data_IF_953553391450
#
_entry.id   IF_953553391450
#
_cell.length_a   1.000
_cell.length_b   1.000
_cell.length_c   1.000
_cell.angle_alpha   90.00
_cell.angle_beta   90.00
_cell.angle_gamma   90.00
#
_symmetry.space_group_name_H-M   'P 1'
#
loop_
_entity.id
_entity.type
_entity.pdbx_description
1 polymer ?
#
# COMPACT_ATOMS: atom_id res chain seq x y z
N UNK A 1 4.51 -12.22 -28.02
CA UNK A 1 3.88 -12.38 -27.16
C UNK A 1 4.52 -11.72 -26.35
N UNK A 2 3.45 -10.33 -26.09
CA UNK A 2 4.02 -8.93 -25.10
C UNK A 2 4.31 -9.89 -23.79
N UNK A 3 5.52 -9.52 -23.28
CA UNK A 3 6.39 -10.10 -21.67
C UNK A 3 5.29 -9.13 -20.55
N UNK A 4 3.73 -9.08 -20.35
CA UNK A 4 3.72 -7.83 -19.75
C UNK A 4 3.80 -9.25 -17.83
N UNK A 5 3.99 -10.37 -18.02
CA UNK A 5 4.72 -11.14 -17.06
C UNK A 5 5.42 -10.12 -16.24
N UNK A 6 6.69 -9.82 -16.82
CA UNK A 6 7.68 -8.46 -16.58
C UNK A 6 7.40 -7.56 -15.33
N UNK A 7 6.31 -7.24 -15.73
CA UNK A 7 5.52 -5.93 -15.39
C UNK A 7 5.25 -6.52 -14.14
N UNK A 8 3.91 -7.67 -14.10
CA UNK A 8 3.57 -7.84 -12.81
C UNK A 8 4.41 -8.30 -11.70
N UNK A 9 5.90 -9.03 -12.19
CA UNK A 9 6.30 -9.50 -11.05
C UNK A 9 7.26 -8.50 -10.80
N UNK A 10 7.53 -7.24 -11.57
CA UNK A 10 7.99 -6.07 -10.91
C UNK A 10 6.92 -5.62 -10.02
N UNK A 11 5.91 -5.88 -10.02
CA UNK A 11 5.06 -4.89 -8.79
C UNK A 11 4.57 -5.97 -7.52
N UNK A 12 4.99 -7.11 -7.81
CA UNK A 12 4.74 -8.08 -6.48
C UNK A 12 5.64 -8.61 -5.93
N UNK A 13 7.07 -8.85 -6.94
CA UNK A 13 8.47 -9.86 -6.20
C UNK A 13 8.95 -8.89 -5.10
N UNK A 14 9.27 -7.92 -5.22
CA UNK A 14 10.06 -6.99 -4.21
C UNK A 14 9.68 -6.94 -2.88
N UNK A 15 7.97 -6.69 -3.26
CA UNK A 15 7.09 -6.46 -1.80
C UNK A 15 7.16 -7.88 -0.97
N UNK A 16 6.93 -8.70 -1.84
CA UNK A 16 6.70 -10.61 -1.43
C UNK A 16 8.02 -10.79 -0.52
N UNK A 17 9.08 -10.66 -1.41
CA UNK A 17 10.31 -11.18 -1.13
C UNK A 17 10.59 -10.54 0.31
N UNK A 18 10.36 -8.93 0.56
CA UNK A 18 10.18 -8.51 1.88
C UNK A 18 9.35 -9.08 3.07
N UNK A 19 8.42 -9.31 2.24
CA UNK A 19 7.49 -10.25 3.37
C UNK A 19 7.72 -11.40 3.64
N UNK A 20 8.26 -12.40 2.35
CA UNK A 20 8.94 -13.78 3.12
C UNK A 20 9.83 -13.42 4.13
N UNK A 21 11.35 -12.80 4.03
CA UNK A 21 11.80 -11.79 4.77
C UNK A 21 11.90 -11.82 6.44
N UNK A 22 10.70 -10.61 6.24
CA UNK A 22 9.97 -10.37 7.46
C UNK A 22 9.53 -11.64 8.06
N UNK A 23 8.31 -12.17 7.23
CA UNK A 23 7.63 -13.46 8.32
C UNK A 23 8.32 -14.54 8.40
N UNK A 24 9.86 -15.44 7.19
CA UNK A 24 10.29 -16.15 7.73
C UNK A 24 8.94 -17.21 7.81
N UNK A 25 9.78 -18.60 9.00
CA UNK A 25 9.12 -19.03 9.09
C UNK A 25 7.91 -19.39 10.41
N UNK A 26 7.42 -18.01 10.65
CA UNK A 26 6.81 -17.20 11.64
C UNK A 26 5.22 -17.40 11.48
N UNK A 27 4.43 -18.18 11.23
CA UNK A 27 3.23 -18.19 10.97
C UNK A 27 1.91 -17.29 11.39
N UNK A 28 2.36 -16.87 12.44
CA UNK A 28 1.95 -15.80 13.01
C UNK A 28 1.87 -14.05 12.34
N UNK A 29 3.11 -14.54 11.25
CA UNK A 29 3.19 -13.11 10.63
C UNK A 29 2.84 -13.54 9.17
N UNK A 30 2.80 -14.59 8.89
CA UNK A 30 1.82 -14.74 8.01
C UNK A 30 0.50 -14.50 8.26
N UNK A 31 -0.65 -15.00 9.10
CA UNK A 31 -1.60 -14.87 9.14
C UNK A 31 -1.95 -13.31 9.34
N UNK A 32 -0.61 -12.06 10.16
CA UNK A 32 -1.01 -10.73 10.20
C UNK A 32 -0.82 -10.07 8.58
N UNK A 33 -0.31 -11.03 7.89
CA UNK A 33 -0.37 -10.11 6.21
C UNK A 33 -1.64 -11.14 5.90
N UNK A 34 -1.84 -12.10 5.82
CA UNK A 34 -3.20 -12.20 5.44
C UNK A 34 -4.41 -11.38 6.39
N UNK A 35 -4.39 -11.24 7.20
CA UNK A 35 -5.71 -10.23 7.50
C UNK A 35 -5.05 -8.39 7.40
N UNK A 36 -4.02 -8.49 7.13
CA UNK A 36 -3.64 -6.91 6.31
C UNK A 36 -4.33 -6.93 4.95
N UNK A 37 -4.22 -7.59 4.35
CA UNK A 37 -4.85 -8.12 2.76
C UNK A 37 -6.19 -7.88 2.79
N UNK A 38 -6.85 -8.96 3.94
CA UNK A 38 -8.01 -8.79 4.08
C UNK A 38 -8.80 -7.71 4.36
N UNK A 39 -8.45 -6.82 5.51
CA UNK A 39 -8.29 -5.53 5.73
C UNK A 39 -8.24 -4.30 5.04
N UNK A 40 -7.69 -4.33 3.72
CA UNK A 40 -7.45 -3.47 2.62
C UNK A 40 -8.94 -3.79 1.74
N UNK A 41 -9.02 -4.94 1.89
CA UNK A 41 -10.12 -5.57 0.72
C UNK A 41 -11.39 -4.76 1.48
N UNK A 42 -11.56 -5.28 2.91
CA UNK A 42 -13.00 -4.21 3.56
C UNK A 42 -12.99 -3.27 3.17
N UNK A 43 -11.79 -2.43 3.32
CA UNK A 43 -11.72 -0.52 3.02
C UNK A 43 -11.78 -0.58 1.82
N UNK A 44 -11.72 -0.92 0.91
CA UNK A 44 -12.04 -1.13 -0.55
C UNK A 44 -13.93 -0.99 -0.60
N UNK A 45 -14.22 -2.10 -0.61
CA UNK A 45 -15.81 -2.76 -0.40
C UNK A 45 -16.78 -1.84 0.19
N UNK A 46 -16.51 -0.80 1.71
CA UNK A 46 -17.20 -0.36 2.25
C UNK A 46 -17.07 0.89 1.61
N UNK A 47 -15.66 1.61 0.70
CA UNK A 47 -15.54 2.38 0.26
C UNK A 47 -16.37 2.66 -1.11
N UNK A 48 -16.19 1.63 -1.91
CA UNK A 48 -16.63 1.79 -3.22
C UNK A 48 -17.87 1.85 -3.29
N UNK A 49 -19.25 1.92 -2.46
CA UNK A 49 -20.50 2.27 -2.20
C UNK A 49 -20.83 4.34 -2.70
N UNK A 50 -19.49 4.71 -2.16
CA UNK A 50 -19.74 5.62 -1.96
C UNK A 50 -18.84 6.80 -3.12
N UNK A 51 -17.75 6.01 -3.64
CA UNK A 51 -17.12 6.23 -4.98
C UNK A 51 -18.43 6.24 -5.71
N UNK A 52 -19.31 5.44 -5.91
CA UNK A 52 -20.21 5.11 -7.17
C UNK A 52 -20.93 6.21 -7.11
N UNK A 53 -21.46 6.79 -6.10
CA UNK A 53 -22.04 7.84 -5.89
C UNK A 53 -21.44 9.18 -5.88
N UNK A 54 -20.50 9.42 -5.70
CA UNK A 54 -19.42 10.69 -5.94
C UNK A 54 -19.27 10.62 -7.87
N UNK A 55 -18.75 9.68 -8.19
CA UNK A 55 -18.75 9.65 -9.64
C UNK A 55 -20.12 10.04 -10.73
N UNK A 56 -21.36 9.85 -9.75
CA UNK A 56 -22.07 10.47 -10.97
C UNK A 56 -22.57 11.58 -10.52
N UNK A 57 -22.22 12.37 -9.31
CA UNK A 57 -22.71 13.29 -8.90
C UNK A 57 -21.80 14.50 -9.11
N UNK A 58 -20.46 14.32 -8.74
CA UNK A 58 -18.88 15.09 -9.16
C UNK A 58 -17.87 14.64 -9.89
N UNK A 59 -18.38 13.93 -11.24
CA UNK A 59 -16.94 13.39 -12.16
C UNK A 59 -15.66 14.42 -11.81
N UNK A 60 -14.37 13.98 -12.61
CA UNK A 60 -13.42 14.80 -12.39
C UNK A 60 -12.84 15.06 -11.46
N UNK A 61 -12.04 16.16 -11.32
CA UNK A 61 -10.93 16.42 -10.47
C UNK A 61 -11.78 16.43 -8.86
N UNK A 62 -12.97 16.42 -8.66
CA UNK A 62 -13.28 16.71 -7.72
C UNK A 62 -14.07 15.20 -7.23
N UNK A 63 -14.39 13.80 -8.08
CA UNK A 63 -14.12 13.18 -7.92
C UNK A 63 -13.03 12.27 -6.82
N UNK A 64 -11.69 12.67 -7.90
CA UNK A 64 -10.51 12.44 -7.87
C UNK A 64 -10.25 12.70 -6.57
N UNK A 65 -10.09 13.75 -5.93
CA UNK A 65 -9.96 14.82 -4.71
C UNK A 65 -10.82 13.80 -3.46
N UNK A 66 -12.02 13.81 -3.76
CA UNK A 66 -12.75 12.95 -2.85
C UNK A 66 -12.18 11.22 -3.06
N UNK A 67 -12.62 10.68 -3.61
CA UNK A 67 -11.71 9.14 -3.75
C UNK A 67 -10.18 9.32 -2.94
N UNK A 68 -9.54 10.14 -3.14
CA UNK A 68 -8.10 10.64 -2.51
C UNK A 68 -8.46 10.40 -1.02
N UNK A 69 -8.97 11.56 -0.51
CA UNK A 69 -9.49 11.36 0.96
C UNK A 69 -10.09 10.64 1.60
N UNK A 70 -11.44 10.06 0.92
CA UNK A 70 -12.31 8.45 1.24
C UNK A 70 -10.83 7.79 1.00
N UNK A 71 -9.85 7.35 0.41
CA UNK A 71 -8.97 6.32 0.51
C UNK A 71 -8.36 6.82 2.16
N UNK A 72 -8.44 7.80 2.53
CA UNK A 72 -6.93 7.91 4.13
C UNK A 72 -8.31 7.57 4.89
N UNK A 73 -9.52 8.12 4.59
CA UNK A 73 -10.47 8.19 6.00
C UNK A 73 -10.64 6.83 5.62
N UNK A 74 -10.85 5.50 4.79
CA UNK A 74 -11.66 3.98 5.41
C UNK A 74 -10.06 3.41 5.42
N UNK A 75 -9.27 3.49 4.62
CA UNK A 75 -8.61 2.29 5.01
C UNK A 75 -7.40 2.94 6.08
N UNK A 76 -7.20 4.05 6.27
CA UNK A 76 -6.60 4.13 7.96
C UNK A 76 -7.44 3.54 8.78
N UNK A 77 -8.86 4.10 8.80
CA UNK A 77 -9.68 3.57 9.86
C UNK A 77 -10.00 2.04 10.20
N UNK A 78 -9.80 1.67 9.39
CA UNK A 78 -9.73 0.02 9.13
C UNK A 78 -8.63 -0.71 9.60
N UNK A 79 -7.43 0.05 8.60
CA UNK A 79 -5.56 -0.54 9.08
C UNK A 79 -6.20 -0.13 10.86
N UNK A 80 -6.35 0.89 11.51
CA UNK A 80 -6.44 1.07 13.02
C UNK A 80 -7.53 0.35 13.53
N UNK A 81 -8.68 -0.31 13.25
CA UNK A 81 -9.26 -0.99 13.87
C UNK A 81 -8.55 -2.86 13.94
N UNK A 82 -8.27 -2.91 12.59
CA UNK A 82 -7.29 -3.97 12.37
C UNK A 82 -6.17 -4.10 13.70
N UNK A 83 -5.49 -2.96 13.34
CA UNK A 83 -4.32 -3.16 14.64
C UNK A 83 -4.76 -3.14 15.96
N UNK A 84 -6.18 -2.59 16.10
CA UNK A 84 -6.72 -3.36 17.50
C UNK A 84 -7.11 -4.44 17.64
N UNK A 85 -7.83 -4.88 16.68
CA UNK A 85 -8.14 -6.49 16.80
C UNK A 85 -7.24 -7.05 17.05
N UNK A 86 -6.36 -7.24 15.87
CA UNK A 86 -5.26 -8.12 15.49
C UNK A 86 -3.83 -7.44 16.31
N UNK A 87 -4.36 -7.82 17.69
CA UNK A 87 -3.55 -7.93 19.16
C UNK A 87 -3.06 -9.51 18.97
N UNK A 88 -2.36 -9.55 17.36
CA UNK A 88 -1.69 -10.63 17.61
C UNK A 88 -0.50 -10.26 18.01
N UNK A 89 -0.27 -11.12 19.55
CA UNK A 89 1.14 -11.28 20.05
C UNK A 89 2.58 -11.25 19.01
N UNK A 90 2.37 -11.22 17.96
CA UNK A 90 3.10 -11.03 16.77
C UNK A 90 4.71 -10.01 16.84
N UNK A 91 4.74 -8.77 17.46
CA UNK A 91 5.37 -7.96 18.15
C UNK A 91 5.61 -7.09 17.00
N UNK A 92 6.73 -6.58 16.84
CA UNK A 92 7.37 -5.41 15.26
C UNK A 92 7.03 -6.12 13.67
N UNK A 93 7.43 -7.97 13.87
CA UNK A 93 7.39 -8.78 12.91
C UNK A 93 6.02 -8.61 12.19
N UNK A 94 4.72 -8.76 12.91
CA UNK A 94 3.41 -8.44 12.69
C UNK A 94 3.39 -7.60 11.96
N UNK A 95 3.50 -6.30 12.36
CA UNK A 95 3.09 -5.40 12.23
C UNK A 95 3.45 -4.89 10.75
N UNK A 96 4.85 -5.09 10.93
CA UNK A 96 5.67 -5.25 9.22
C UNK A 96 4.87 -5.78 8.12
N UNK A 97 4.83 -7.32 8.62
CA UNK A 97 3.78 -8.29 7.73
C UNK A 97 2.86 -7.50 7.44
N UNK A 98 1.66 -7.26 8.18
CA UNK A 98 0.06 -6.48 8.08
C UNK A 98 0.74 -6.05 6.95
N UNK A 99 1.09 -4.92 7.24
CA UNK A 99 1.53 -3.29 6.21
C UNK A 99 1.88 -3.95 4.61
N UNK A 100 2.56 -4.78 4.66
CA UNK A 100 3.18 -5.75 3.26
C UNK A 100 2.10 -6.22 2.89
N UNK A 101 0.98 -6.93 3.54
CA UNK A 101 0.25 -7.75 3.25
C UNK A 101 -0.95 -7.39 2.77
N UNK A 102 -1.03 -5.60 3.29
CA UNK A 102 -2.02 -4.31 3.06
C UNK A 102 -1.22 -4.18 1.65
N UNK A 103 -0.46 -4.23 1.28
CA UNK A 103 -0.15 -3.12 0.57
C UNK A 103 0.32 -4.30 -1.06
N UNK A 104 0.79 -5.46 -0.55
CA UNK A 104 0.91 -6.72 -1.78
C UNK A 104 -0.84 -6.94 -2.08
N UNK A 105 -1.47 -6.94 -1.12
CA UNK A 105 -3.21 -7.27 -1.82
C UNK A 105 -3.66 -6.09 -2.77
N UNK A 106 -3.04 -4.47 -2.10
CA UNK A 106 -3.64 -3.46 -3.34
C UNK A 106 -2.71 -4.31 -4.87
N UNK A 107 -1.65 -3.98 -4.85
CA UNK A 107 -0.88 -4.05 -6.05
C UNK A 107 -1.49 -5.40 -7.04
N UNK A 108 -1.83 -6.72 -6.05
CA UNK A 108 -2.49 -7.80 -6.69
C UNK A 108 -3.72 -7.38 -7.03
N UNK A 109 -4.81 -6.47 -6.63
CA UNK A 109 -6.02 -6.82 -7.60
C UNK A 109 -5.99 -5.48 -8.03
N UNK A 110 -5.48 -4.48 -7.48
CA UNK A 110 -5.54 -3.18 -8.79
C UNK A 110 -4.50 -3.10 -10.07
N UNK A 111 -3.86 -4.04 -9.70
CA UNK A 111 -2.43 -3.81 -10.90
C UNK A 111 -2.36 -5.28 -11.23
N UNK A 112 -2.16 -5.99 -10.56
CA UNK A 112 -0.93 -7.63 -11.37
C UNK A 112 -2.84 -8.25 -11.72
N UNK A 113 -3.89 -8.29 -11.47
CA UNK A 113 -4.90 -9.24 -12.38
C UNK A 113 -5.38 -8.13 -13.21
N UNK A 114 -5.67 -6.72 -13.29
CA UNK A 114 -6.78 -6.41 -14.28
C UNK A 114 -5.22 -5.82 -15.24
N UNK A 115 -4.10 -6.13 -14.85
CA UNK A 115 -2.93 -6.08 -16.31
C UNK A 115 -3.33 -7.31 -17.05
N UNK A 116 -3.25 -8.46 -16.22
CA UNK A 116 -2.68 -9.74 -16.92
C UNK A 116 -3.95 -9.66 -17.85
N UNK A 117 -5.51 -9.54 -17.33
CA UNK A 117 -6.60 -9.52 -18.46
C UNK A 117 -6.38 -8.28 -19.55
N UNK A 118 -6.04 -7.26 -19.22
CA UNK A 118 -6.00 -5.77 -20.14
C UNK A 118 -4.63 -6.63 -21.16
N UNK A 119 -3.45 -7.44 -20.89
CA UNK A 119 -2.57 -7.09 -22.05
C UNK A 119 -3.07 -8.54 -22.70
N UNK A 120 -4.30 -9.54 -21.72
CA UNK A 120 -4.33 -10.50 -23.07
C UNK A 120 -5.51 -9.91 -24.15
N UNK A 121 -6.39 -8.99 -23.53
CA UNK A 121 -7.20 -8.12 -24.32
C UNK A 121 -6.48 -7.60 -26.16
N UNK A 122 -5.90 -6.71 -25.12
CA UNK A 122 -5.72 -5.44 -25.76
C UNK A 122 -4.13 -5.16 -26.54
N UNK A 123 -3.36 -6.33 -25.94
CA UNK A 123 -1.85 -6.49 -26.64
C UNK A 123 -0.97 -4.99 -26.18
N UNK A 124 -1.19 -5.17 -25.22
CA UNK A 124 -0.11 -3.81 -24.48
C UNK A 124 1.13 -4.52 -24.45
N UNK A 125 1.82 -3.64 -24.74
CA UNK A 125 3.88 -3.77 -24.52
C UNK A 125 3.98 -3.39 -22.99
N UNK A 126 4.72 -4.25 -22.43
CA UNK A 126 5.05 -4.32 -20.99
C UNK A 126 5.88 -3.10 -20.89
N UNK A 127 6.43 -2.40 -21.41
CA UNK A 127 6.82 -1.00 -21.25
C UNK A 127 6.07 0.00 -20.86
N UNK A 128 5.08 0.06 -21.54
CA UNK A 128 4.11 1.02 -21.06
C UNK A 128 2.92 0.64 -20.33
N UNK A 129 3.40 -0.67 -19.68
CA UNK A 129 2.70 -1.35 -18.28
C UNK A 129 3.52 -0.88 -16.88
N UNK A 130 5.10 -0.64 -17.15
CA UNK A 130 5.96 -0.70 -16.22
C UNK A 130 6.03 0.30 -15.52
N UNK A 131 5.66 1.89 -15.65
CA UNK A 131 4.96 2.91 -14.78
C UNK A 131 4.47 2.45 -13.33
N UNK A 132 3.16 1.65 -13.96
CA UNK A 132 2.33 1.35 -13.30
C UNK A 132 2.54 0.43 -11.81
N UNK A 133 3.27 -0.89 -12.77
CA UNK A 133 4.50 -1.07 -11.37
C UNK A 133 5.37 -0.87 -10.86
N UNK A 134 5.98 0.37 -11.35
CA UNK A 134 6.97 0.77 -9.64
C UNK A 134 6.13 1.16 -9.15
N UNK A 135 4.84 2.24 -9.43
CA UNK A 135 3.84 2.66 -8.41
C UNK A 135 3.65 1.70 -7.24
N UNK A 136 3.01 0.80 -7.81
CA UNK A 136 2.76 -0.51 -6.81
C UNK A 136 3.71 -0.40 -5.45
N UNK A 137 5.09 -0.27 -6.09
CA UNK A 137 6.06 -0.61 -5.05
C UNK A 137 6.42 0.57 -3.88
N UNK A 138 5.82 2.02 -4.59
CA UNK A 138 5.81 3.20 -3.73
C UNK A 138 4.53 3.15 -2.67
N UNK A 139 3.97 2.41 -3.22
CA UNK A 139 2.03 2.52 -3.00
C UNK A 139 2.24 0.86 -1.45
N UNK A 140 3.28 -0.28 -1.88
CA UNK A 140 3.20 -0.93 -0.75
C UNK A 140 4.41 -0.33 0.32
N UNK A 141 5.86 0.39 0.00
CA UNK A 141 6.41 1.40 0.92
C UNK A 141 5.34 2.74 1.82
N UNK A 142 4.50 2.96 1.13
CA UNK A 142 3.09 3.92 1.82
C UNK A 142 2.32 3.07 3.12
N UNK A 143 1.79 2.61 2.55
CA UNK A 143 1.34 1.20 3.34
C UNK A 143 1.87 0.99 4.82
N UNK A 144 2.96 0.44 4.24
CA UNK A 144 4.16 -0.14 5.32
C UNK A 144 3.99 0.53 6.14
N UNK A 145 4.22 2.07 6.09
CA UNK A 145 5.10 3.23 6.46
C UNK A 145 3.78 3.89 7.52
N UNK A 146 2.96 3.87 7.15
CA UNK A 146 1.77 4.19 7.81
C UNK A 146 1.20 3.24 8.68
N UNK A 147 1.27 1.94 8.02
CA UNK A 147 1.02 0.66 8.77
C UNK A 147 1.74 1.04 10.41
N UNK A 148 3.12 0.50 10.34
CA UNK A 148 4.41 1.29 11.62
C UNK A 148 3.50 2.34 12.16
N UNK A 149 3.05 3.62 11.83
CA UNK A 149 2.68 5.08 12.41
C UNK A 149 2.23 4.46 13.17
N UNK A 150 0.88 3.75 12.78
CA UNK A 150 -0.12 3.53 13.90
C UNK A 150 -0.33 2.47 14.46
N UNK A 151 0.37 1.65 14.72
CA UNK A 151 1.14 0.46 15.21
C UNK A 151 1.62 0.90 16.50
N UNK A 152 2.21 2.03 16.65
CA UNK A 152 2.77 2.57 17.96
C UNK A 152 1.83 2.75 19.02
N UNK A 153 0.52 3.26 18.37
CA UNK A 153 -0.42 3.51 19.03
C UNK A 153 -1.66 3.30 18.20
N UNK A 154 -2.52 2.24 18.36
CA UNK A 154 -3.77 1.96 17.62
C UNK A 154 -4.61 2.96 17.92
N UNK A 155 -5.00 3.24 19.06
CA UNK A 155 -6.14 3.48 19.64
C UNK A 155 -5.79 5.33 19.18
N UNK A 156 -4.82 5.72 19.40
CA UNK A 156 -4.41 7.11 19.27
C UNK A 156 -5.71 7.88 17.96
N UNK A 157 -6.13 8.30 18.50
CA UNK A 157 -7.06 9.22 17.21
C UNK A 157 -5.75 10.30 16.25
N UNK A 158 -5.20 10.48 17.59
CA UNK A 158 -4.36 11.73 16.24
C UNK A 158 -3.23 10.95 15.00
N UNK A 159 -2.88 9.46 15.91
CA UNK A 159 -2.25 8.95 14.46
C UNK A 159 -3.14 8.67 13.60
N UNK A 160 -4.33 7.77 14.22
CA UNK A 160 -5.11 7.99 12.68
C UNK A 160 -5.52 9.03 12.11
N UNK A 161 -5.43 10.70 12.87
CA UNK A 161 -5.89 11.39 11.74
C UNK A 161 -4.70 11.69 10.99
N UNK A 162 -3.54 11.79 11.09
CA UNK A 162 -2.06 11.83 10.76
C UNK A 162 -1.82 10.87 9.43
N UNK A 163 -2.32 9.78 10.03
CA UNK A 163 -1.87 8.81 8.64
C UNK A 163 -3.11 8.37 7.52
N UNK A 164 -4.37 8.81 8.31
CA UNK A 164 -5.46 9.28 7.10
C UNK A 164 -4.94 10.57 6.09
N UNK A 165 -4.11 11.60 6.97
CA UNK A 165 -3.98 12.68 6.16
C UNK A 165 -3.19 12.46 5.25
N UNK A 166 -1.65 11.77 5.65
CA UNK A 166 -0.53 11.37 4.82
C UNK A 166 -1.35 10.69 3.80
N UNK A 167 -1.52 9.49 4.22
CA UNK A 167 -2.34 8.99 2.82
C UNK A 167 -3.00 9.65 2.26
N UNK A 168 -4.32 10.71 2.25
CA UNK A 168 -4.80 11.35 1.19
C UNK A 168 -4.03 12.34 0.67
N UNK A 169 -3.04 13.17 1.50
CA UNK A 169 -2.22 13.73 0.53
C UNK A 169 -1.27 12.94 -0.41
N UNK A 170 -0.39 11.61 -0.07
CA UNK A 170 0.14 11.16 -1.02
C UNK A 170 -0.62 10.77 -2.38
N UNK A 171 -2.15 10.52 -2.37
CA UNK A 171 -2.89 10.27 -3.38
C UNK A 171 -2.73 11.65 -4.03
N UNK A 172 -3.14 12.59 -3.38
CA UNK A 172 -3.33 13.66 -4.09
C UNK A 172 -2.11 14.72 -4.62
N UNK A 173 -0.94 14.16 -4.03
CA UNK A 173 0.38 14.31 -4.74
C UNK A 173 0.38 13.97 -6.26
N UNK A 174 0.08 12.69 -6.51
CA UNK A 174 0.13 11.15 -7.49
C UNK A 174 -1.08 12.10 -8.48
N UNK A 175 -2.27 12.79 -8.01
CA UNK A 175 -2.79 13.60 -8.71
C UNK A 175 -2.43 14.92 -9.31
N UNK A 176 -1.94 15.66 -8.47
CA UNK A 176 -1.35 16.75 -9.01
C UNK A 176 -0.42 17.31 -9.81
N UNK A 177 0.56 15.95 -9.62
CA UNK A 177 2.13 15.30 -10.51
C UNK A 177 1.46 15.01 -11.47
N UNK A 178 0.19 14.00 -11.87
CA UNK A 178 -0.32 14.02 -13.32
C UNK A 178 -0.61 15.14 -13.95
N UNK A 179 -1.31 15.86 -13.03
CA UNK A 179 -2.06 17.32 -14.05
C UNK A 179 -0.88 17.96 -14.50
N UNK A 180 0.41 18.68 -13.87
CA UNK A 180 0.83 19.31 -13.76
C UNK A 180 2.28 18.66 -14.65
N UNK A 181 2.82 17.29 -14.77
CA UNK A 181 3.85 16.94 -15.50
C UNK A 181 3.70 16.37 -17.16
N UNK A 182 2.11 16.05 -17.07
CA UNK A 182 2.15 15.03 -18.11
C UNK A 182 3.23 13.95 -18.78
N UNK A 183 3.60 13.07 -17.94
CA UNK A 183 5.03 12.66 -18.04
C UNK A 183 4.35 11.28 -16.68
N UNK A 184 4.48 10.66 -17.50
CA UNK A 184 3.94 9.21 -15.91
C UNK A 184 5.55 8.68 -15.59
N UNK A 185 6.49 8.96 -16.26
CA UNK A 185 8.07 8.55 -15.50
C UNK A 185 8.14 9.58 -14.38
N UNK A 186 7.70 11.03 -14.78
CA UNK A 186 8.30 12.10 -13.76
C UNK A 186 7.12 11.69 -12.61
N UNK A 187 5.85 11.56 -13.21
CA UNK A 187 4.42 11.08 -11.83
C UNK A 187 5.09 10.08 -10.91
N UNK A 188 5.34 8.93 -11.21
CA UNK A 188 6.13 8.07 -11.03
C UNK A 188 7.80 8.44 -9.98
N UNK A 189 8.27 9.03 -10.36
CA UNK A 189 9.56 9.37 -9.59
C UNK A 189 9.12 10.30 -8.20
N UNK A 190 8.30 11.46 -8.38
CA UNK A 190 7.31 12.17 -7.45
C UNK A 190 6.76 11.04 -6.20
N UNK A 191 6.23 10.44 -6.97
CA UNK A 191 5.41 9.48 -5.77
C UNK A 191 6.39 8.85 -5.16
N UNK A 192 7.49 8.22 -5.96
CA UNK A 192 9.08 7.52 -5.26
C UNK A 192 9.11 8.12 -3.93
N UNK A 193 9.57 9.25 -4.44
CA UNK A 193 10.39 9.86 -3.58
C UNK A 193 9.82 10.56 -2.29
N UNK A 194 7.99 10.43 -2.23
CA UNK A 194 7.04 10.59 -1.58
C UNK A 194 6.72 9.42 -0.62
N UNK A 195 7.47 8.42 -1.47
CA UNK A 195 7.00 7.05 -0.25
C UNK A 195 8.34 6.78 0.39
N UNK A 196 9.74 6.85 -0.43
CA UNK A 196 10.58 6.75 0.25
C UNK A 196 10.98 7.47 1.25
N UNK A 197 10.54 9.45 1.14
CA UNK A 197 10.30 10.13 2.71
C UNK A 197 9.67 9.42 3.83
N UNK A 198 8.45 8.54 3.56
CA UNK A 198 7.47 8.17 4.70
C UNK A 198 8.68 7.06 4.93
N UNK A 199 9.04 6.02 4.10
CA UNK A 199 9.72 4.56 4.97
C UNK A 199 10.56 5.60 5.63
N UNK A 200 11.87 5.62 5.51
CA UNK A 200 12.76 6.55 5.89
C UNK A 200 12.51 7.17 6.98
N UNK A 201 11.70 7.71 7.14
CA UNK A 201 11.00 8.47 8.38
C UNK A 201 10.27 8.05 9.34
N UNK A 202 9.73 6.58 8.89
CA UNK A 202 8.44 6.24 9.95
C UNK A 202 8.98 4.26 9.68
N UNK A 203 8.80 3.81 8.78
CA UNK A 203 8.70 2.21 8.89
C UNK A 203 10.83 2.15 8.99
N UNK A 204 11.75 2.63 8.27
CA UNK A 204 13.09 2.43 8.35
C UNK A 204 13.41 1.99 10.27
N UNK A 205 13.35 2.96 10.98
CA UNK A 205 13.56 2.94 12.55
C UNK A 205 13.08 1.76 13.29
N UNK A 206 11.91 1.16 12.60
CA UNK A 206 11.32 -0.48 13.13
C UNK A 206 11.97 -1.31 12.38
N UNK A 207 12.34 -1.14 11.25
CA UNK A 207 13.29 -2.53 10.57
C UNK A 207 14.42 -2.69 11.41
N UNK A 208 15.36 -1.43 11.66
CA UNK A 208 16.29 -1.75 12.29
C UNK A 208 16.51 -2.07 13.63
N UNK A 209 15.35 -1.81 13.92
CA UNK A 209 14.58 -2.16 15.58
C UNK A 209 14.19 -3.79 15.88
N UNK A 210 13.52 -4.36 14.55
CA UNK A 210 13.37 -5.97 14.18
C UNK A 210 14.89 -6.25 14.15
N UNK A 211 15.13 -6.18 13.19
CA UNK A 211 17.09 -7.02 12.88
C UNK A 211 17.41 -7.29 14.18
N UNK A 212 17.38 -6.19 14.49
CA UNK A 212 18.26 -6.39 16.28
C UNK A 212 18.00 -7.27 16.91
N UNK A 213 16.61 -6.97 17.17
CA UNK A 213 16.01 -8.29 18.14
C UNK A 213 15.95 -10.03 17.63
N UNK A 214 15.75 -10.10 16.10
CA UNK A 214 15.96 -10.89 15.29
C UNK A 214 17.07 -11.73 15.82
N UNK A 215 18.76 -11.03 15.44
CA UNK A 215 20.27 -11.72 15.32
C UNK A 215 20.13 -11.81 17.02
N UNK A 216 19.51 -11.40 17.91
CA UNK A 216 19.74 -11.65 19.48
C UNK A 216 19.21 -12.91 20.03
N UNK A 217 18.55 -13.68 19.43
CA UNK A 217 17.53 -14.71 19.54
C UNK A 217 18.00 -16.38 18.67
N UNK A 218 18.82 -16.27 17.66
CA UNK A 218 19.77 -16.97 17.12
C UNK A 218 21.10 -17.45 16.89
N UNK A 219 21.57 -16.43 18.54
CA UNK A 219 23.26 -16.85 18.73
C UNK A 219 22.89 -17.35 19.92
#
# INVERSE_FOLDING_TARGET
MSNYIASVLISLVPGFVMLARVAGRVSSAWLAAAVGGGGWLLALVLRVPLLVLLQTLTPGIIYLVAASVLAGVFEESIRSLVLRAAILKSGRGGSLALGLGWGLTEALLVYAVPVSLSASVYGYDWVDLLPGALERNSAILIHLSLTVLLSKNPRSYRLLATSAILHSVSNLVAIVASLVLENIWLVELVIAMVSALLFVGIAMPMFKAFKKSYSSQSG
#
